data_IF_212819765043
#
_entry.id   IF_212819765043
#
_cell.length_a   1.000
_cell.length_b   1.000
_cell.length_c   1.000
_cell.angle_alpha   90.00
_cell.angle_beta   90.00
_cell.angle_gamma   90.00
#
_symmetry.space_group_name_H-M   'P 1'
#
loop_
_entity.id
_entity.type
_entity.pdbx_description
1 polymer ?
#
# COMPACT_ATOMS: atom_id res chain seq x y z
N UNK A 1 -2.57 3.99 0.95
CA UNK A 1 -1.78 2.82 1.52
C UNK A 1 -0.38 3.46 0.71
N UNK A 2 1.18 2.94 1.55
CA UNK A 2 2.22 3.19 1.05
C UNK A 2 2.30 4.59 0.49
N UNK A 3 1.74 5.60 1.30
CA UNK A 3 2.05 6.96 1.20
C UNK A 3 2.18 7.81 2.00
N UNK A 4 2.88 9.27 1.52
CA UNK A 4 3.49 9.83 2.27
C UNK A 4 2.40 10.86 2.71
N UNK A 5 2.60 10.99 4.31
CA UNK A 5 1.14 12.23 4.73
C UNK A 5 1.87 12.88 5.35
N UNK A 6 1.61 14.53 5.21
CA UNK A 6 2.66 15.51 5.78
C UNK A 6 1.67 16.15 7.04
N UNK A 7 2.25 16.56 8.03
CA UNK A 7 1.46 17.53 8.82
C UNK A 7 0.35 18.11 8.86
N UNK A 8 -0.37 18.81 8.03
CA UNK A 8 -1.47 19.43 7.74
C UNK A 8 -2.73 18.23 8.21
N UNK A 9 -2.38 16.84 8.45
CA UNK A 9 -3.24 15.54 8.23
C UNK A 9 -3.95 15.55 9.78
N UNK A 10 -5.08 15.85 10.13
CA UNK A 10 -5.98 16.20 11.73
C UNK A 10 -5.98 14.89 11.76
N UNK A 11 -5.44 14.82 13.49
CA UNK A 11 -4.88 13.34 14.17
C UNK A 11 -6.56 12.40 14.06
N UNK A 12 -7.59 13.47 14.34
CA UNK A 12 -8.73 12.34 14.97
C UNK A 12 -8.94 12.09 13.14
N UNK A 13 -9.01 12.59 11.81
CA UNK A 13 -8.61 12.47 10.14
C UNK A 13 -10.39 12.04 9.98
N UNK A 14 -10.29 10.90 8.98
CA UNK A 14 -11.66 10.68 8.54
C UNK A 14 -12.89 11.31 9.23
N UNK A 15 -13.88 12.41 8.26
CA UNK A 15 -14.93 12.94 8.79
C UNK A 15 -16.27 12.77 8.32
N UNK A 16 -17.32 12.59 9.21
CA UNK A 16 -18.61 12.23 8.86
C UNK A 16 -19.04 12.60 7.88
N UNK A 17 -19.45 11.99 6.85
CA UNK A 17 -20.15 12.76 5.62
C UNK A 17 -21.94 13.18 6.17
N UNK A 18 -22.27 12.61 6.93
CA UNK A 18 -23.83 13.68 7.94
C UNK A 18 -24.32 12.87 9.09
N UNK A 19 -25.46 13.13 10.04
CA UNK A 19 -25.38 12.08 10.99
C UNK A 19 -25.89 10.93 10.88
N UNK A 20 -26.46 10.67 9.11
CA UNK A 20 -27.45 9.29 9.59
C UNK A 20 -26.44 7.96 8.40
N UNK A 21 -25.61 8.43 8.31
CA UNK A 21 -24.51 7.52 7.41
C UNK A 21 -23.71 6.62 8.20
N UNK A 22 -23.70 5.21 8.28
CA UNK A 22 -23.22 4.09 9.05
C UNK A 22 -21.76 4.42 8.55
N UNK A 23 -20.53 4.94 9.41
CA UNK A 23 -19.32 5.14 9.89
C UNK A 23 -19.17 3.72 10.24
N UNK A 24 -19.94 2.50 10.20
CA UNK A 24 -19.99 1.01 10.69
C UNK A 24 -20.00 0.31 9.09
N UNK A 25 -20.59 0.86 8.09
CA UNK A 25 -20.48 -0.02 7.03
C UNK A 25 -19.37 0.28 5.72
N UNK A 26 -18.56 1.20 6.06
CA UNK A 26 -18.15 1.91 4.58
C UNK A 26 -15.99 1.62 5.36
N UNK A 27 -15.28 0.42 4.48
CA UNK A 27 -14.24 0.47 5.13
C UNK A 27 -13.48 1.32 4.72
N UNK A 28 -12.72 2.47 6.11
CA UNK A 28 -11.64 2.88 5.72
C UNK A 28 -9.84 2.18 6.38
N UNK A 29 -9.56 2.27 5.19
CA UNK A 29 -8.22 1.32 5.61
C UNK A 29 -6.80 2.29 4.97
N UNK A 30 -5.93 2.16 6.47
CA UNK A 30 -4.37 2.72 6.36
C UNK A 30 -3.53 1.57 6.56
N UNK A 31 -2.51 1.68 5.61
CA UNK A 31 -1.58 0.74 5.25
C UNK A 31 0.06 1.43 4.79
N UNK A 32 0.96 0.98 5.89
CA UNK A 32 2.35 1.27 5.74
C UNK A 32 2.12 2.79 4.99
N UNK A 33 1.59 3.95 5.39
CA UNK A 33 1.63 5.27 5.30
C UNK A 33 2.41 5.76 6.06
N UNK A 34 3.62 6.53 5.90
CA UNK A 34 4.82 7.12 6.44
C UNK A 34 4.87 8.65 5.95
N UNK A 35 5.70 9.57 6.98
CA UNK A 35 5.68 11.05 7.30
C UNK A 35 4.99 11.38 9.01
N UNK A 36 5.01 12.66 9.26
CA UNK A 36 4.07 13.09 9.58
C UNK A 36 2.96 13.28 10.33
N UNK A 37 1.98 12.94 9.09
CA UNK A 37 0.92 12.54 9.73
C UNK A 37 -0.01 11.26 9.60
N UNK A 38 1.09 10.21 9.56
CA UNK A 38 0.89 8.71 9.60
C UNK A 38 0.50 8.30 10.74
N UNK A 39 0.52 9.33 11.88
CA UNK A 39 0.14 8.70 13.38
C UNK A 39 -1.46 8.35 12.85
N UNK A 40 -1.23 7.32 13.70
CA UNK A 40 -2.74 6.66 13.38
C UNK A 40 -3.05 6.40 15.51
N UNK A 41 -2.66 6.78 15.87
CA UNK A 41 -3.04 6.73 17.19
C UNK A 41 -3.97 7.39 17.96
N UNK A 42 -4.48 8.66 16.74
CA UNK A 42 -5.68 9.86 17.51
C UNK A 42 -6.77 9.50 16.51
N UNK A 43 -6.73 8.66 15.51
CA UNK A 43 -8.11 8.39 14.13
C UNK A 43 -9.25 8.03 14.92
N UNK A 44 -9.95 8.27 14.39
CA UNK A 44 -11.38 8.23 14.49
C UNK A 44 -11.94 6.25 15.48
N UNK A 45 -12.66 5.81 16.03
CA UNK A 45 -13.09 5.01 16.67
C UNK A 45 -13.77 4.16 15.81
N UNK A 46 -14.46 4.15 14.47
CA UNK A 46 -15.66 3.77 13.82
C UNK A 46 -15.64 2.32 13.54
N UNK A 47 -16.73 1.57 13.69
CA UNK A 47 -15.99 0.10 13.34
C UNK A 47 -16.22 0.09 11.71
N UNK A 48 -16.05 0.72 11.15
CA UNK A 48 -15.58 0.63 9.55
C UNK A 48 -14.21 1.01 9.60
N UNK A 49 -13.62 1.47 10.36
CA UNK A 49 -11.95 2.25 10.16
C UNK A 49 -11.16 1.05 11.07
N UNK A 50 -10.13 0.64 9.80
CA UNK A 50 -9.56 -0.76 9.97
C UNK A 50 -7.65 0.34 10.03
N UNK A 51 -7.29 0.23 10.99
CA UNK A 51 -5.98 0.86 11.45
C UNK A 51 -4.73 -0.49 11.19
N UNK A 52 -4.07 -0.25 10.60
CA UNK A 52 -2.58 -1.27 10.41
C UNK A 52 -2.92 -2.45 9.86
N UNK A 53 -4.02 -2.48 8.53
CA UNK A 53 -4.59 -3.72 8.07
C UNK A 53 -2.96 -4.99 7.43
N UNK A 54 -3.45 -5.97 7.54
CA UNK A 54 -2.26 -6.91 6.75
C UNK A 54 -2.02 -6.85 5.62
N UNK A 55 -0.93 -7.40 5.41
CA UNK A 55 -0.60 -7.76 3.95
C UNK A 55 -1.49 -8.19 3.09
N UNK A 56 -2.01 -9.49 3.49
CA UNK A 56 -2.72 -10.29 3.14
C UNK A 56 -4.51 -9.68 2.87
N UNK A 57 -4.92 -8.64 3.61
CA UNK A 57 -6.14 -7.93 3.19
C UNK A 57 -5.83 -6.65 2.22
N UNK A 58 -4.55 -6.21 2.66
CA UNK A 58 -3.74 -5.23 1.34
C UNK A 58 -3.78 -5.73 -0.13
N UNK A 59 -3.20 -6.49 -0.20
CA UNK A 59 -3.28 -6.86 -1.94
C UNK A 59 -4.69 -6.98 -2.54
N UNK A 60 -5.76 -7.41 -1.86
CA UNK A 60 -6.58 -7.02 -2.49
C UNK A 60 -6.97 -6.08 -3.39
N UNK A 61 -6.49 -4.77 -2.79
CA UNK A 61 -6.26 -3.33 -3.11
C UNK A 61 -4.87 -2.82 -4.21
N UNK A 62 -4.45 -3.84 -4.62
CA UNK A 62 -3.07 -4.13 -5.89
C UNK A 62 -4.07 -3.62 -6.90
N UNK A 63 -3.01 -2.84 -8.03
CA UNK A 63 -3.78 -3.27 -9.11
C UNK A 63 -3.68 -4.66 -9.90
N UNK A 64 -2.93 -5.25 -9.54
CA UNK A 64 -3.30 -6.77 -10.31
C UNK A 64 -4.37 -7.57 -9.48
N UNK A 65 -5.06 -7.86 -8.46
CA UNK A 65 -6.01 -8.27 -7.81
C UNK A 65 -7.37 -7.06 -8.27
N UNK A 66 -7.08 -6.15 -7.40
CA UNK A 66 -8.05 -4.99 -7.69
C UNK A 66 -8.85 -4.83 -9.13
N UNK A 67 -8.14 -4.15 -9.74
CA UNK A 67 -8.09 -3.83 -11.65
C UNK A 67 -8.11 -5.07 -11.98
N UNK A 68 -7.61 -6.20 -11.93
CA UNK A 68 -6.58 -7.48 -12.90
C UNK A 68 -6.04 -6.81 -13.80
N UNK A 69 -5.23 -5.70 -13.29
CA UNK A 69 -4.33 -5.25 -14.00
C UNK A 69 -2.76 -5.74 -14.37
N UNK A 70 -2.92 -6.91 -14.27
CA UNK A 70 -1.91 -8.22 -14.78
C UNK A 70 -1.72 -8.52 -16.22
N UNK A 71 -1.24 -6.94 -17.44
CA UNK A 71 -1.26 -7.06 -18.18
C UNK A 71 -0.23 -7.76 -18.84
N UNK A 72 0.09 -8.07 -19.48
CA UNK A 72 0.57 -9.34 -20.66
C UNK A 72 1.94 -9.38 -20.45
N UNK A 73 2.79 -8.49 -20.13
CA UNK A 73 4.01 -7.99 -19.69
C UNK A 73 4.62 -8.61 -18.32
N UNK A 74 4.37 -9.27 -17.50
CA UNK A 74 4.41 -9.41 -16.04
C UNK A 74 4.20 -10.92 -16.43
N UNK A 75 3.75 -11.61 -17.30
CA UNK A 75 3.19 -12.91 -16.97
C UNK A 75 4.90 -13.72 -18.28
N UNK A 76 5.33 -12.31 -19.38
CA UNK A 76 6.06 -12.91 -20.10
C UNK A 76 7.68 -12.36 -19.81
N UNK A 77 7.54 -11.83 -18.73
CA UNK A 77 8.92 -11.50 -17.93
C UNK A 77 9.14 -12.89 -16.93
N UNK A 78 8.35 -13.16 -16.09
CA UNK A 78 8.22 -14.36 -15.32
C UNK A 78 8.41 -15.86 -16.17
N UNK A 79 7.61 -15.93 -17.35
CA UNK A 79 8.21 -16.99 -18.46
C UNK A 79 9.33 -17.08 -19.02
N UNK A 80 10.24 -15.81 -18.78
CA UNK A 80 11.50 -15.68 -19.63
C UNK A 80 12.65 -15.60 -18.51
N UNK A 81 12.57 -15.96 -17.41
CA UNK A 81 13.36 -15.97 -16.34
C UNK A 81 14.16 -14.72 -16.17
N UNK A 82 13.82 -13.21 -16.21
CA UNK A 82 14.57 -12.30 -16.20
C UNK A 82 14.99 -11.66 -14.77
N UNK A 83 14.18 -12.09 -13.78
CA UNK A 83 14.26 -12.25 -12.67
C UNK A 83 15.76 -12.25 -11.59
N UNK A 84 16.29 -13.38 -12.64
CA UNK A 84 17.30 -14.26 -11.85
C UNK A 84 18.90 -13.19 -12.09
N UNK A 85 18.73 -12.30 -13.25
CA UNK A 85 19.61 -11.81 -13.40
C UNK A 85 20.15 -10.32 -13.16
N UNK A 86 18.91 -9.54 -12.56
CA UNK A 86 19.14 -8.45 -11.46
C UNK A 86 20.26 -8.53 -10.34
N UNK A 87 20.46 -9.25 -9.62
CA UNK A 87 20.94 -10.26 -8.32
C UNK A 87 22.51 -10.26 -8.59
N UNK A 88 22.96 -10.94 -9.73
CA UNK A 88 24.32 -11.48 -9.96
C UNK A 88 25.34 -10.66 -10.65
N UNK A 89 24.66 -9.53 -11.09
CA UNK A 89 25.64 -8.71 -12.07
C UNK A 89 26.01 -7.32 -11.36
N UNK A 90 26.24 -7.46 -9.70
CA UNK A 90 27.05 -6.55 -8.52
C UNK A 90 28.30 -7.29 -8.29
N UNK A 91 28.34 -7.93 -8.26
CA UNK A 91 29.71 -8.81 -7.75
C UNK A 91 31.02 -8.66 -8.58
N UNK A 92 30.76 -8.27 -10.10
CA UNK A 92 31.46 -8.83 -11.16
C UNK A 92 32.38 -7.51 -11.99
N UNK A 93 32.92 -6.75 -10.57
CA UNK A 93 34.18 -5.82 -10.98
C UNK A 93 35.45 -6.59 -11.15
N UNK A 94 36.09 -7.32 -11.75
CA UNK A 94 37.16 -7.68 -11.54
C UNK A 94 38.29 -7.30 -12.77
N UNK A 95 39.37 -7.18 -13.44
CA UNK A 95 40.04 -7.13 -14.58
C UNK A 95 39.91 -5.64 -14.93
N UNK A 96 41.46 -5.25 -15.38
CA UNK A 96 42.59 -4.71 -15.29
C UNK A 96 43.52 -4.70 -16.63
N UNK A 97 43.77 -3.80 -16.59
CA UNK A 97 45.15 -3.53 -17.40
C UNK A 97 46.17 -2.11 -16.59
#
# INVERSE_FOLDING_TARGET
>A
MKSYLWDMINPQEWSKWDDYRTVETVEYIEYLNFGPGSDTRHRVKWGGYKKNCSEEITRQFTVGLFLHGAGEGDREMESKGWRARAEGERDGVRKGD
#
